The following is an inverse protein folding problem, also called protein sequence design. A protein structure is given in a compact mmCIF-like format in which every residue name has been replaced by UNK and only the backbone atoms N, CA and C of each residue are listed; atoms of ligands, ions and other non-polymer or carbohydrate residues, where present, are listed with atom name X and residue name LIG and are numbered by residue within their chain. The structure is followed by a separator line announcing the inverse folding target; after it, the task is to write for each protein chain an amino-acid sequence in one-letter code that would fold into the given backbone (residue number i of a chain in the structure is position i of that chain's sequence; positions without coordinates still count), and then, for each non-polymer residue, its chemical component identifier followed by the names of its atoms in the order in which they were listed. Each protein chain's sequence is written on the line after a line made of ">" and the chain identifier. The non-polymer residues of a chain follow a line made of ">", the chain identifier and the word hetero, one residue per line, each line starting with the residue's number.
data_IF_061265771330
#
_entry.id   IF_061265771330
#
_cell.length_a   1.000
_cell.length_b   1.000
_cell.length_c   1.000
_cell.angle_alpha   90.00
_cell.angle_beta   90.00
_cell.angle_gamma   90.00
#
_symmetry.space_group_name_H-M   'P 1'
#
loop_
_entity.id
_entity.type
_entity.pdbx_description
1 polymer ?
#
# COMPACT_ATOMS: atom_id res chain seq x y z
N UNK A 1 -8.51 -18.26 7.78
CA UNK A 1 -7.52 -16.84 7.14
C UNK A 1 -6.40 -17.45 6.16
N UNK A 2 -6.25 -17.36 4.89
CA UNK A 2 -5.30 -17.60 3.93
C UNK A 2 -3.82 -16.28 3.80
N UNK A 3 -2.71 -16.37 4.05
CA UNK A 3 -1.52 -15.72 4.01
C UNK A 3 -1.90 -14.95 3.33
N UNK A 4 -2.67 -15.68 1.97
CA UNK A 4 -2.79 -14.31 1.01
C UNK A 4 -3.39 -13.26 0.34
N UNK A 5 -4.57 -13.55 1.78
CA UNK A 5 -5.28 -12.47 2.31
C UNK A 5 -5.14 -11.16 3.57
N UNK A 6 -3.74 -11.64 3.85
CA UNK A 6 -3.10 -10.81 4.76
C UNK A 6 -2.76 -9.47 4.91
N UNK A 7 -4.31 -8.68 4.50
CA UNK A 7 -3.73 -6.78 4.71
C UNK A 7 -4.13 -6.54 6.32
N UNK A 8 -3.96 -7.27 6.87
CA UNK A 8 -3.85 -6.83 8.26
C UNK A 8 -2.47 -6.52 8.88
N UNK A 9 -2.53 -5.96 10.50
CA UNK A 9 -1.38 -5.32 10.80
C UNK A 9 -0.22 -6.29 11.10
N UNK A 10 1.12 -6.32 10.89
CA UNK A 10 2.44 -6.65 10.96
C UNK A 10 2.36 -8.15 12.00
N UNK A 11 1.24 -7.86 13.32
CA UNK A 11 1.20 -8.92 14.16
C UNK A 11 0.78 -9.94 13.84
N UNK A 12 -0.09 -9.74 12.78
CA UNK A 12 -1.08 -10.67 12.25
C UNK A 12 -0.19 -11.70 11.03
N UNK A 13 0.52 -11.44 10.70
CA UNK A 13 1.52 -12.11 9.73
C UNK A 13 2.46 -12.73 10.27
N UNK A 14 3.10 -12.16 11.58
CA UNK A 14 4.35 -12.39 12.05
C UNK A 14 3.82 -13.90 12.82
N UNK A 15 2.32 -13.59 13.43
CA UNK A 15 1.38 -14.97 14.07
C UNK A 15 1.20 -16.19 12.83
N UNK A 16 1.27 -16.15 11.71
CA UNK A 16 1.13 -17.10 10.54
C UNK A 16 2.23 -17.42 10.40
N UNK A 17 3.11 -16.76 10.46
CA UNK A 17 4.15 -16.96 9.95
C UNK A 17 5.39 -18.07 10.46
N UNK A 18 4.75 -18.02 12.42
CA UNK A 18 5.18 -18.60 13.47
C UNK A 18 4.52 -20.10 12.91
N UNK A 19 2.89 -19.96 12.83
CA UNK A 19 2.24 -21.11 12.65
C UNK A 19 2.21 -21.73 11.52
N UNK A 20 2.97 -21.10 10.64
CA UNK A 20 3.28 -22.21 9.14
C UNK A 20 5.37 -22.58 9.46
N UNK A 21 5.86 -22.03 9.83
CA UNK A 21 7.00 -22.85 10.56
C UNK A 21 6.79 -23.64 11.44
N UNK A 22 6.30 -24.25 12.51
CA UNK A 22 5.89 -24.42 13.09
C UNK A 22 5.45 -26.37 12.43
N UNK A 23 4.15 -25.79 11.64
CA UNK A 23 3.61 -26.96 10.89
C UNK A 23 4.86 -27.68 9.81
N UNK A 24 5.65 -26.64 9.22
CA UNK A 24 6.82 -27.12 8.37
C UNK A 24 7.94 -27.90 8.84
N UNK A 25 8.17 -27.60 10.27
CA UNK A 25 9.60 -28.14 10.56
C UNK A 25 8.53 -29.64 11.35
N UNK A 26 7.47 -30.03 12.07
CA UNK A 26 6.79 -31.16 11.93
C UNK A 26 6.99 -31.61 11.08
N UNK A 27 6.09 -31.22 9.45
CA UNK A 27 6.16 -32.12 8.35
C UNK A 27 7.52 -33.11 8.00
N UNK A 28 8.83 -32.18 8.27
CA UNK A 28 10.14 -32.10 8.36
C UNK A 28 10.24 -33.64 8.92
N UNK A 29 9.91 -33.59 9.78
CA UNK A 29 10.12 -34.44 11.34
C UNK A 29 10.03 -35.73 11.00
N UNK A 30 8.63 -35.89 9.97
CA UNK A 30 7.33 -36.88 9.70
C UNK A 30 8.24 -37.19 8.44
N UNK A 31 8.37 -36.39 7.66
CA UNK A 31 9.15 -37.50 6.26
C UNK A 31 10.56 -38.24 6.80
N UNK A 32 11.54 -37.30 7.51
CA UNK A 32 12.79 -37.90 8.11
C UNK A 32 12.18 -39.20 8.66
N UNK A 33 11.15 -39.56 9.67
CA UNK A 33 11.17 -40.71 10.29
C UNK A 33 10.32 -41.67 9.34
N UNK A 34 9.51 -41.82 8.01
CA UNK A 34 9.23 -42.48 6.94
C UNK A 34 10.52 -42.71 6.46
N UNK A 35 11.65 -42.20 5.81
CA UNK A 35 12.55 -42.60 5.66
C UNK A 35 13.24 -43.95 6.55
N UNK A 36 13.36 -42.64 7.76
CA UNK A 36 14.24 -44.31 8.38
C UNK A 36 13.33 -45.29 8.74
N UNK A 37 12.09 -45.39 9.18
CA UNK A 37 11.10 -46.62 8.53
C UNK A 37 11.02 -47.38 7.11
N UNK A 38 11.25 -46.93 5.80
CA UNK A 38 11.67 -47.05 5.00
C UNK A 38 12.82 -48.25 5.02
N UNK A 39 14.27 -47.75 5.47
CA UNK A 39 14.96 -48.29 5.40
C UNK A 39 15.35 -49.33 6.46
N UNK A 40 14.34 -49.55 7.30
CA UNK A 40 14.39 -50.60 8.00
C UNK A 40 13.55 -51.60 7.69
N UNK A 41 13.15 -51.34 7.06
CA UNK A 41 11.82 -52.35 5.53
C UNK A 41 12.83 -53.61 5.23
N UNK A 42 12.84 -55.11 5.45
CA UNK A 42 13.34 -56.23 4.93
C UNK A 42 12.98 -56.37 3.93
N UNK A 43 11.81 -55.97 3.29
CA UNK A 43 11.20 -56.11 1.65
C UNK A 43 11.71 -55.11 1.25
N UNK A 44 12.73 -55.48 -0.26
CA UNK A 44 13.28 -54.15 -0.81
C UNK A 44 11.85 -53.92 -1.73
N UNK A 45 10.95 -54.97 -2.43
CA UNK A 45 9.82 -53.81 -2.42
C UNK A 45 9.14 -52.76 -1.69
N UNK A 46 9.10 -52.98 -0.64
CA UNK A 46 8.30 -52.12 0.20
C UNK A 46 8.98 -50.83 0.55
N UNK A 47 10.77 -50.94 0.71
CA UNK A 47 11.30 -50.34 1.34
C UNK A 47 11.70 -48.95 -0.05
N UNK A 48 10.86 -49.87 -1.40
CA UNK A 48 11.10 -49.01 -2.54
C UNK A 48 10.07 -48.02 -2.58
N UNK A 49 8.64 -48.54 -2.21
CA UNK A 49 7.73 -47.80 -2.00
C UNK A 49 7.42 -46.73 -1.21
N UNK A 50 8.49 -47.09 -0.39
CA UNK A 50 8.28 -45.94 0.56
C UNK A 50 9.40 -44.93 0.61
N UNK A 51 10.41 -45.38 -0.48
CA UNK A 51 11.45 -44.47 -0.32
C UNK A 51 10.72 -43.38 -1.52
N UNK A 52 10.43 -44.04 -2.68
CA UNK A 52 9.10 -43.08 -3.75
C UNK A 52 8.48 -42.07 -3.09
N UNK A 53 7.85 -42.78 -2.29
CA UNK A 53 7.00 -41.40 -1.48
C UNK A 53 7.27 -40.58 -0.53
N UNK A 54 8.29 -41.17 0.20
CA UNK A 54 9.72 -39.93 0.92
C UNK A 54 9.95 -39.17 0.04
N UNK A 55 10.62 -39.12 -1.38
CA UNK A 55 11.25 -38.42 -2.27
C UNK A 55 9.76 -37.64 -2.97
N UNK A 56 8.71 -37.80 -2.93
CA UNK A 56 7.60 -37.16 -3.34
C UNK A 56 7.38 -35.83 -2.29
N UNK A 57 7.34 -36.48 -0.71
CA UNK A 57 6.89 -35.65 -0.10
C UNK A 57 8.04 -34.10 0.05
N UNK A 58 9.45 -34.70 -0.05
CA UNK A 58 10.53 -33.71 -0.10
C UNK A 58 9.86 -32.36 -1.25
N UNK A 59 9.59 -33.20 -2.27
CA UNK A 59 9.28 -32.11 -3.53
C UNK A 59 8.10 -31.37 -3.05
N UNK A 60 7.12 -31.89 -2.14
CA UNK A 60 6.54 -30.96 -2.12
C UNK A 60 6.20 -30.38 -1.49
N UNK A 61 7.11 -30.56 -0.10
CA UNK A 61 7.95 -29.67 0.69
C UNK A 61 8.56 -28.51 0.43
N UNK A 62 9.48 -28.47 -0.49
CA UNK A 62 10.07 -27.55 -1.43
C UNK A 62 8.98 -26.62 -2.05
N UNK A 63 8.26 -27.21 -2.91
CA UNK A 63 7.31 -26.36 -3.88
C UNK A 63 6.57 -25.21 -3.05
N UNK A 64 5.65 -26.29 -1.75
CA UNK A 64 5.07 -25.65 -0.67
C UNK A 64 5.84 -24.03 0.05
N UNK A 65 7.08 -24.34 0.38
CA UNK A 65 8.34 -23.74 1.04
C UNK A 65 8.01 -22.27 -0.09
N UNK A 66 8.54 -22.46 -1.25
CA UNK A 66 8.78 -21.70 -2.12
C UNK A 66 7.65 -20.43 -2.16
N UNK A 67 6.15 -21.64 -2.46
CA UNK A 67 4.65 -20.72 -2.65
C UNK A 67 4.71 -19.56 -1.47
N UNK A 68 5.02 -20.36 0.00
CA UNK A 68 4.40 -19.87 1.28
C UNK A 68 5.32 -18.27 1.23
N UNK A 69 7.11 -18.46 0.71
CA UNK A 69 7.94 -17.39 0.63
C UNK A 69 7.29 -16.48 0.07
N UNK A 70 6.44 -16.76 -1.67
CA UNK A 70 5.93 -15.98 -2.47
C UNK A 70 4.90 -15.12 -1.90
N UNK A 71 4.20 -15.59 -0.99
CA UNK A 71 2.90 -15.40 -0.25
C UNK A 71 3.45 -14.52 0.28
N UNK A 72 4.44 -15.10 1.03
CA UNK A 72 4.44 -14.08 2.60
C UNK A 72 5.14 -12.66 1.86
N UNK A 73 5.99 -12.32 0.93
CA UNK A 73 6.69 -11.50 0.07
C UNK A 73 5.28 -10.17 -0.64
N UNK A 74 4.58 -10.64 -1.05
CA UNK A 74 3.64 -10.08 -1.35
C UNK A 74 2.33 -9.58 0.13
N UNK A 75 2.50 -10.29 0.84
CA UNK A 75 1.76 -9.70 2.07
C UNK A 75 2.83 -8.42 2.59
N UNK A 76 4.00 -8.73 3.10
CA UNK A 76 4.37 -7.84 3.54
C UNK A 76 4.86 -6.45 2.99
N UNK A 77 4.86 -6.71 1.26
CA UNK A 77 4.65 -5.33 0.16
C UNK A 77 3.17 -4.61 0.52
N UNK A 78 2.27 -5.81 0.77
CA UNK A 78 0.70 -5.35 0.86
C UNK A 78 0.61 -4.16 1.82
N UNK A 79 1.80 -4.70 2.88
CA UNK A 79 1.21 -3.80 4.50
C UNK A 79 2.19 -2.74 4.21
N UNK A 80 3.36 -2.90 3.71
CA UNK A 80 3.77 -1.66 3.66
C UNK A 80 3.32 -0.40 3.12
N UNK A 81 2.77 -1.00 1.71
CA UNK A 81 2.34 -0.17 1.14
C UNK A 81 1.16 0.63 1.74
N UNK A 82 0.38 -0.29 2.22
CA UNK A 82 -0.78 0.84 3.38
C UNK A 82 -0.21 1.72 3.99
N UNK A 83 0.53 1.69 4.49
CA UNK A 83 1.57 1.98 5.88
C UNK A 83 2.00 3.52 5.16
N UNK A 84 2.43 3.24 3.86
CA UNK A 84 2.90 4.72 2.92
C UNK A 84 1.34 5.33 2.51
N UNK A 85 1.16 4.59 1.95
CA UNK A 85 -0.41 5.31 1.45
C UNK A 85 -1.30 6.12 2.44
N UNK A 86 -1.34 5.71 3.90
CA UNK A 86 -1.69 6.34 5.14
C UNK A 86 -0.98 7.14 5.59
N UNK A 87 0.03 7.13 4.93
CA UNK A 87 1.17 8.46 5.59
C UNK A 87 1.27 9.25 4.34
N UNK A 88 1.05 9.17 3.75
CA UNK A 88 1.31 10.28 2.10
C UNK A 88 -0.52 10.88 1.75
N UNK A 89 -1.34 9.98 2.38
CA UNK A 89 -3.09 10.46 2.45
C UNK A 89 -3.50 10.84 3.41
N UNK A 90 -3.32 9.99 4.70
CA UNK A 90 -3.62 10.54 5.64
C UNK A 90 -3.80 11.95 6.79
N UNK A 91 -3.09 12.61 6.11
CA UNK A 91 -2.23 14.08 6.63
C UNK A 91 -3.02 14.98 6.11
N UNK A 92 -4.02 14.88 4.70
CA UNK A 92 -4.25 15.84 4.17
C UNK A 92 -4.82 16.70 3.62
N UNK A 93 -6.54 16.09 3.79
CA UNK A 93 -7.85 16.48 3.30
C UNK A 93 -7.86 18.06 3.78
N UNK A 94 -7.85 17.90 5.08
CA UNK A 94 -8.42 19.13 5.41
C UNK A 94 -7.40 20.25 5.57
N UNK A 95 -6.11 20.22 5.14
CA UNK A 95 -4.97 21.14 5.19
C UNK A 95 -4.67 21.60 3.50
N UNK A 96 -5.02 20.46 2.15
CA UNK A 96 -5.09 20.65 1.32
C UNK A 96 -6.09 21.52 1.21
N UNK A 97 -7.61 21.33 1.28
CA UNK A 97 -8.94 22.30 1.32
C UNK A 97 -8.61 23.29 1.87
N UNK A 98 -7.90 24.03 3.14
CA UNK A 98 -7.29 24.94 3.55
C UNK A 98 -6.64 25.99 2.81
N UNK A 99 -5.52 25.25 2.53
CA UNK A 99 -4.50 25.89 1.13
C UNK A 99 -5.50 26.67 0.45
N UNK A 100 -6.30 25.60 -0.89
CA UNK A 100 -7.05 25.57 -1.24
C UNK A 100 -7.83 26.96 -1.79
N UNK A 101 -8.85 27.25 -0.50
CA UNK A 101 -9.95 27.90 -0.18
C UNK A 101 -8.66 29.11 0.13
N UNK A 102 -7.60 29.67 0.22
CA UNK A 102 -6.56 30.64 0.70
C UNK A 102 -6.39 31.03 -0.61
N UNK A 103 -5.82 30.34 -1.69
CA UNK A 103 -5.46 30.97 -2.63
C UNK A 103 -6.64 31.53 -3.29
N UNK A 104 -7.78 30.79 -3.41
CA UNK A 104 -8.98 31.21 -4.07
C UNK A 104 -9.72 32.48 -3.23
N UNK A 105 -9.12 32.63 -2.04
CA UNK A 105 -10.19 33.79 -1.32
C UNK A 105 -8.85 35.09 -2.09
N UNK A 106 -7.36 34.64 -1.93
CA UNK A 106 -6.31 35.66 -2.22
C UNK A 106 -6.44 36.04 -3.64
N UNK A 107 -7.29 35.21 -5.07
CA UNK A 107 -7.35 35.43 -6.26
C UNK A 107 -8.67 36.77 -6.42
N UNK A 108 -9.40 36.00 -5.23
CA UNK A 108 -10.78 37.12 -5.51
C UNK A 108 -10.68 38.40 -4.90
N UNK A 109 -10.21 38.59 -3.77
CA UNK A 109 -9.47 39.58 -2.96
C UNK A 109 -9.09 40.64 -4.04
N UNK A 110 -7.91 39.88 -5.11
CA UNK A 110 -7.29 40.84 -6.11
C UNK A 110 -8.28 41.41 -7.48
N UNK A 111 -8.86 40.22 -7.18
CA UNK A 111 -10.05 40.77 -8.74
C UNK A 111 -10.68 41.75 -8.48
N UNK A 112 -11.38 41.81 -7.39
CA UNK A 112 -12.20 42.86 -7.01
C UNK A 112 -11.39 44.14 -6.36
N UNK A 113 -9.84 43.91 -6.24
CA UNK A 113 -8.99 45.40 -5.86
C UNK A 113 -8.69 46.20 -7.39
N UNK A 114 -8.48 45.04 -8.28
CA UNK A 114 -8.22 45.66 -9.82
C UNK A 114 -9.54 46.50 -10.27
N UNK A 115 -10.46 45.50 -10.33
CA UNK A 115 -12.10 46.33 -10.40
C UNK A 115 -12.32 47.23 -9.67
N UNK A 116 -12.02 47.83 -8.54
CA UNK A 116 -11.97 49.06 -7.76
C UNK A 116 -11.55 50.05 -8.18
N UNK A 117 -10.27 49.78 -8.48
CA UNK A 117 -8.74 50.65 -9.23
C UNK A 117 -8.71 50.99 -10.54
N UNK A 118 -9.72 49.98 -11.27
CA UNK A 118 -10.40 50.68 -12.57
C UNK A 118 -11.62 51.27 -12.33
N UNK A 119 -12.33 51.11 -11.58
CA UNK A 119 -13.89 52.12 -11.31
C UNK A 119 -12.87 53.44 -10.90
N UNK A 120 -12.27 53.37 -10.05
CA UNK A 120 -11.74 54.88 -9.26
C UNK A 120 -10.77 55.62 -10.90
N UNK A 121 -10.01 54.92 -11.70
CA UNK A 121 -9.63 55.70 -12.70
C UNK A 121 -10.30 55.92 -13.76
N UNK A 122 -11.46 55.14 -13.96
CA UNK A 122 -12.48 55.72 -14.86
C UNK A 122 -13.45 56.95 -14.81
N UNK A 123 -13.81 56.91 -13.03
CA UNK A 123 -14.07 58.45 -12.64
C UNK A 123 -13.67 59.29 -12.51
N UNK A 124 -12.15 58.83 -12.10
CA UNK A 124 -11.24 60.06 -12.76
C UNK A 124 -11.14 61.00 -13.93
N UNK A 125 -11.20 60.02 -14.91
CA UNK A 125 -11.24 60.95 -16.28
C UNK A 125 -12.81 60.82 -16.44
N UNK A 126 -13.71 60.62 -16.44
CA UNK A 126 -14.98 61.27 -16.76
C UNK A 126 -14.88 62.39 -15.68
N UNK A 127 -14.61 62.83 -14.17
CA UNK A 127 -14.41 63.99 -13.73
C UNK A 127 -13.68 65.34 -14.68
N UNK A 128 -12.20 64.71 -14.85
CA UNK A 128 -11.62 65.47 -15.62
C UNK A 128 -12.13 66.20 -17.01
N UNK A 129 -12.86 65.03 -18.16
CA UNK A 129 -13.46 65.41 -19.18
C UNK A 129 -14.71 66.02 -18.75
N UNK A 130 -15.20 66.02 -17.84
CA UNK A 130 -16.45 66.91 -17.21
C UNK A 130 -16.39 68.63 -17.32
N UNK A 131 -14.97 68.80 -16.15
CA UNK A 131 -13.93 70.01 -15.98
C UNK A 131 -13.66 70.52 -17.18
N UNK A 132 -13.27 70.08 -18.49
CA UNK A 132 -12.54 70.07 -19.71
C UNK A 132 -13.90 70.98 -20.60
N UNK A 133 -15.03 70.37 -20.62
CA UNK A 133 -16.24 70.60 -21.04
C UNK A 133 -16.80 71.85 -20.79
N UNK A 134 -16.63 72.02 -19.22
CA UNK A 134 -17.47 72.97 -18.61
C UNK A 134 -16.42 74.34 -19.04
N UNK A 135 -15.12 73.86 -19.20
CA UNK A 135 -14.05 75.56 -18.94
C UNK A 135 -13.50 75.79 -20.41
N UNK A 136 -14.53 75.51 -22.00
CA UNK A 136 -14.65 75.66 -23.22
C UNK A 136 -16.43 75.64 -23.46
N UNK A 137 -17.02 76.45 -22.44
CA UNK A 137 -18.32 77.63 -23.07
C UNK A 137 -18.56 78.24 -22.42
#
# INVERSE_FOLDING_TARGET
>A
MDIRECGGPHSVLMRLNAAVKEKSNRLRQRVEDLEQMAKEQDRETDKNILMAETESHRKQMLSNQTAWRKANLACKLAIDNLEKDELLHGGNSSVRQRKATKESLASTSSDITESLMSISRMMAQQVKQSEETIGTL
#
